data_IF_686856331940
#
_entry.id   IF_686856331940
#
_cell.length_a   1.000
_cell.length_b   1.000
_cell.length_c   1.000
_cell.angle_alpha   90.00
_cell.angle_beta   90.00
_cell.angle_gamma   90.00
#
_symmetry.space_group_name_H-M   'P 1'
#
loop_
_entity.id
_entity.type
_entity.pdbx_description
1 polymer ?
#
# COMPACT_ATOMS: atom_id res chain seq x y z
N UNK A 1 -12.21 -12.94 -5.94
CA UNK A 1 -11.82 -12.66 -4.52
C UNK A 1 -10.30 -11.96 -4.68
N UNK A 2 -10.52 -10.52 -3.83
CA UNK A 2 -9.57 -9.59 -4.07
C UNK A 2 -8.88 -9.83 -2.68
N UNK A 3 -7.56 -9.60 -2.07
CA UNK A 3 -6.60 -9.67 -1.38
C UNK A 3 -6.35 -7.80 -1.16
N UNK A 4 -6.48 -7.41 0.12
CA UNK A 4 -5.84 -6.07 0.08
C UNK A 4 -5.35 -6.21 1.51
N UNK A 5 -3.63 -5.26 0.78
CA UNK A 5 -3.15 -5.23 2.15
C UNK A 5 -2.31 -3.55 1.53
N UNK A 6 -1.72 -3.15 2.89
CA UNK A 6 -0.90 -1.83 3.14
C UNK A 6 -0.12 -1.89 3.93
N UNK A 7 0.65 -0.30 3.58
CA UNK A 7 1.96 -0.42 4.98
C UNK A 7 2.91 -1.46 5.42
N UNK A 8 3.20 -2.29 4.35
CA UNK A 8 4.39 -3.56 4.98
C UNK A 8 5.49 -2.28 5.59
N UNK A 9 6.04 -1.06 4.93
CA UNK A 9 6.89 -0.67 5.42
C UNK A 9 8.42 -1.54 5.59
N UNK A 10 8.90 -2.10 4.02
CA UNK A 10 9.95 -2.59 3.94
C UNK A 10 10.66 -1.61 4.59
N UNK A 11 11.99 -2.33 5.65
CA UNK A 11 13.18 -1.63 6.19
C UNK A 11 13.69 -2.08 6.71
N UNK A 12 15.50 -2.63 6.70
CA UNK A 12 16.73 -3.19 7.01
C UNK A 12 17.17 -2.85 8.16
N UNK A 13 17.43 -1.32 7.68
CA UNK A 13 18.24 -0.82 8.55
C UNK A 13 17.81 0.21 9.69
N UNK A 14 17.22 -0.72 11.06
CA UNK A 14 17.06 -0.34 12.07
C UNK A 14 17.39 -0.49 12.81
N UNK A 15 18.06 0.67 13.99
CA UNK A 15 18.79 0.37 15.15
C UNK A 15 18.95 -0.73 15.92
N UNK A 16 20.14 -0.92 16.79
CA UNK A 16 19.78 -2.38 17.60
C UNK A 16 19.21 -3.61 16.89
N UNK A 17 18.94 -3.85 15.54
CA UNK A 17 18.55 -5.00 14.62
C UNK A 17 19.40 -5.66 13.95
N UNK A 18 20.17 -6.92 13.67
CA UNK A 18 20.74 -7.17 12.99
C UNK A 18 20.24 -7.36 11.45
N UNK A 19 20.93 -6.91 10.73
CA UNK A 19 20.51 -7.76 9.18
C UNK A 19 19.82 -8.61 8.58
N UNK A 20 20.58 -9.99 9.08
CA UNK A 20 19.67 -11.29 8.98
C UNK A 20 18.67 -11.25 9.04
N UNK A 21 18.32 -11.00 10.59
CA UNK A 21 17.31 -10.98 11.45
C UNK A 21 16.25 -9.80 10.52
N UNK A 22 16.42 -8.86 9.96
CA UNK A 22 15.29 -8.06 9.66
C UNK A 22 14.92 -8.77 8.09
N UNK A 23 15.99 -9.31 7.60
CA UNK A 23 15.99 -10.11 6.06
C UNK A 23 14.66 -10.87 6.66
N UNK A 24 15.07 -11.97 7.42
CA UNK A 24 14.46 -13.37 7.82
C UNK A 24 13.02 -13.02 8.01
N UNK A 25 12.89 -11.65 8.94
CA UNK A 25 11.61 -11.53 9.18
C UNK A 25 10.69 -11.15 8.25
N UNK A 26 11.30 -10.59 6.91
CA UNK A 26 10.25 -10.02 5.62
C UNK A 26 10.61 -11.36 4.95
N UNK A 27 11.19 -12.29 4.63
CA UNK A 27 11.01 -13.27 4.15
C UNK A 27 9.80 -14.30 4.90
N UNK A 28 9.76 -14.65 5.78
CA UNK A 28 8.64 -15.42 6.71
C UNK A 28 7.03 -14.45 6.72
N UNK A 29 7.33 -13.61 6.14
CA UNK A 29 6.22 -12.57 5.77
C UNK A 29 5.58 -12.68 4.45
N UNK A 30 7.04 -12.91 3.51
CA UNK A 30 6.37 -13.08 2.23
C UNK A 30 5.79 -14.44 2.24
N UNK A 31 6.54 -15.48 2.52
CA UNK A 31 5.90 -16.95 2.35
C UNK A 31 4.32 -16.58 3.40
N UNK A 32 4.04 -15.88 4.22
CA UNK A 32 2.91 -16.09 4.62
C UNK A 32 1.65 -15.01 3.36
N UNK A 33 1.99 -13.89 2.91
CA UNK A 33 1.58 -13.22 1.81
C UNK A 33 0.99 -14.48 0.91
N UNK A 34 2.39 -15.08 0.32
CA UNK A 34 1.99 -16.11 -0.64
C UNK A 34 0.52 -17.49 -0.29
N UNK A 35 0.82 -17.76 1.14
CA UNK A 35 -0.26 -18.74 1.51
C UNK A 35 -1.62 -18.16 1.49
N UNK A 36 -1.26 -16.57 1.65
CA UNK A 36 -2.99 -16.39 1.91
C UNK A 36 -3.71 -15.68 0.09
N UNK A 37 -2.44 -15.49 -0.62
CA UNK A 37 -2.82 -15.40 -1.69
C UNK A 37 -3.31 -16.71 -3.18
N UNK A 38 -3.44 -17.84 -2.15
CA UNK A 38 -3.35 -19.11 -2.83
C UNK A 38 -5.15 -18.83 -3.02
N UNK A 39 -5.87 -18.36 -1.92
CA UNK A 39 -7.38 -17.95 -2.00
C UNK A 39 -7.48 -16.58 -2.72
N UNK A 40 -7.26 -16.28 -3.60
CA UNK A 40 -7.18 -14.64 -3.80
C UNK A 40 -7.35 -15.22 -5.60
N UNK A 41 -7.86 -14.20 -6.25
CA UNK A 41 -7.88 -14.03 -7.95
C UNK A 41 -7.01 -12.92 -8.11
N UNK A 42 -7.12 -11.69 -7.15
CA UNK A 42 -6.12 -10.94 -7.65
C UNK A 42 -5.51 -9.90 -6.05
N UNK A 43 -4.21 -9.41 -6.20
CA UNK A 43 -3.52 -9.20 -5.33
C UNK A 43 -3.50 -6.97 -5.06
N UNK A 44 -3.85 -6.50 -4.28
CA UNK A 44 -3.64 -4.84 -4.09
C UNK A 44 -3.18 -4.42 -2.69
N UNK A 45 -1.63 -4.48 -3.69
CA UNK A 45 -0.89 -3.60 -2.45
C UNK A 45 -1.01 -2.18 -2.38
N UNK A 46 -1.51 -1.97 -0.91
CA UNK A 46 -2.05 -0.12 -1.05
C UNK A 46 -1.36 0.91 -0.76
N UNK A 47 -0.17 0.96 -1.36
CA UNK A 47 1.28 2.31 -0.58
C UNK A 47 1.70 1.80 0.92
N UNK A 48 2.66 2.82 1.12
CA UNK A 48 3.87 2.51 1.69
C UNK A 48 4.15 1.14 1.93
N UNK A 49 4.97 0.54 1.15
CA UNK A 49 5.46 -0.51 0.64
C UNK A 49 6.84 -0.67 1.37
N UNK A 50 7.53 0.28 1.51
CA UNK A 50 8.08 0.85 1.78
C UNK A 50 8.31 1.82 2.73
N UNK A 51 9.46 1.98 4.00
CA UNK A 51 9.22 2.66 4.56
C UNK A 51 9.90 4.09 4.23
N UNK A 52 10.66 4.23 3.20
CA UNK A 52 11.63 4.94 2.98
C UNK A 52 11.89 5.34 1.15
N UNK A 53 12.78 5.80 0.56
CA UNK A 53 13.56 5.34 -0.50
C UNK A 53 14.26 4.29 -0.22
N UNK A 54 14.20 3.08 -1.10
CA UNK A 54 14.73 1.71 -0.66
C UNK A 54 16.07 2.01 -0.81
N UNK A 55 17.07 1.05 0.03
CA UNK A 55 18.40 0.89 -0.04
C UNK A 55 18.50 -0.53 -1.34
N UNK A 56 19.90 -0.46 -1.35
CA UNK A 56 20.14 -1.66 -2.69
C UNK A 56 19.55 -2.98 -2.03
N UNK A 57 19.93 -3.26 -0.72
CA UNK A 57 19.39 -4.46 -0.23
C UNK A 57 18.24 -4.59 0.63
N UNK A 58 17.12 -3.42 -0.01
CA UNK A 58 15.63 -3.44 0.18
C UNK A 58 15.00 -3.81 -0.99
N UNK A 59 15.72 -3.19 -1.89
CA UNK A 59 15.42 -3.63 -3.12
C UNK A 59 15.82 -4.50 -3.65
N UNK A 60 16.60 -5.69 -3.42
CA UNK A 60 16.86 -7.02 -3.23
C UNK A 60 16.21 -7.19 -3.10
N UNK A 61 15.76 -7.61 -1.78
CA UNK A 61 14.46 -8.24 -1.28
C UNK A 61 13.14 -8.15 -1.68
N UNK A 62 12.49 -7.13 -2.09
CA UNK A 62 11.54 -6.57 -2.80
C UNK A 62 11.67 -7.13 -4.38
N UNK A 63 12.62 -7.40 -4.74
CA UNK A 63 12.49 -8.34 -6.32
C UNK A 63 12.36 -9.83 -6.11
N UNK A 64 13.04 -10.14 -4.73
CA UNK A 64 12.89 -11.52 -4.28
C UNK A 64 11.40 -11.95 -4.21
N UNK A 65 10.49 -10.97 -3.74
CA UNK A 65 8.96 -11.13 -3.35
C UNK A 65 8.31 -11.02 -4.60
N UNK A 66 8.95 -10.21 -5.72
CA UNK A 66 8.02 -10.11 -6.96
C UNK A 66 8.25 -10.92 -7.52
N UNK A 67 9.48 -11.73 -8.24
CA UNK A 67 9.66 -12.34 -8.61
C UNK A 67 8.62 -13.82 -8.60
N UNK A 68 8.49 -14.24 -7.10
CA UNK A 68 7.92 -15.38 -6.64
C UNK A 68 5.80 -15.13 -6.60
N UNK A 69 5.67 -13.51 -7.27
CA UNK A 69 4.29 -13.61 -7.65
C UNK A 69 3.12 -14.53 -8.22
N UNK A 70 2.33 -15.02 -7.94
CA UNK A 70 1.48 -16.07 -8.88
C UNK A 70 0.19 -15.88 -9.30
N UNK A 71 -0.27 -14.82 -8.73
CA UNK A 71 -1.00 -13.92 -9.29
C UNK A 71 -1.35 -12.44 -9.96
N UNK A 72 -2.32 -12.07 -10.44
CA UNK A 72 -2.06 -10.05 -10.92
C UNK A 72 -2.20 -9.58 -9.44
N UNK A 73 -0.96 -9.07 -9.38
CA UNK A 73 -0.54 -8.04 -8.48
C UNK A 73 -0.52 -6.23 -9.09
N UNK A 74 -1.08 -5.47 -7.76
CA UNK A 74 -1.18 -4.01 -8.27
C UNK A 74 -0.78 -3.66 -7.43
N UNK A 75 0.42 -2.46 -7.30
CA UNK A 75 1.09 -1.89 -6.45
C UNK A 75 0.97 -0.40 -6.85
N UNK A 76 0.82 0.42 -5.60
CA UNK A 76 0.77 1.73 -5.84
C UNK A 76 1.20 2.69 -4.64
N UNK A 77 1.51 3.93 -4.71
CA UNK A 77 2.52 4.58 -3.68
C UNK A 77 1.19 4.83 -2.94
N UNK A 78 1.61 5.19 -1.51
CA UNK A 78 1.37 5.92 -0.50
C UNK A 78 2.32 6.67 -0.34
N UNK A 79 2.22 8.06 1.48
CA UNK A 79 3.18 8.87 1.49
C UNK A 79 4.61 8.56 1.30
N UNK A 80 5.23 7.57 1.73
CA UNK A 80 6.40 6.94 1.93
C UNK A 80 7.32 7.13 0.73
N UNK A 81 6.41 6.56 -0.32
CA UNK A 81 6.67 6.42 -1.56
C UNK A 81 6.71 8.29 -2.38
N UNK A 82 6.21 8.81 -1.58
CA UNK A 82 6.25 9.78 -2.41
C UNK A 82 7.58 10.93 -2.19
N UNK A 83 8.40 10.98 -3.02
CA UNK A 83 9.33 12.54 -2.86
C UNK A 83 9.51 13.78 -3.15
N UNK A 84 8.33 13.98 -3.79
CA UNK A 84 7.74 15.14 -4.17
C UNK A 84 6.53 15.01 -4.17
N UNK A 85 6.00 16.47 -3.74
CA UNK A 85 4.13 16.85 -4.35
C UNK A 85 4.31 15.93 -5.87
N UNK A 86 3.18 15.46 -5.82
CA UNK A 86 2.89 14.36 -7.33
C UNK A 86 3.94 13.76 -7.02
N UNK A 87 4.97 13.58 -7.41
CA UNK A 87 5.92 12.39 -7.65
C UNK A 87 6.25 11.37 -6.63
N UNK A 88 6.43 9.96 -7.14
CA UNK A 88 6.76 8.65 -6.51
C UNK A 88 7.83 8.12 -6.96
N UNK A 89 8.85 7.41 -6.18
CA UNK A 89 10.15 6.77 -6.97
C UNK A 89 9.28 5.56 -7.62
N UNK A 90 8.02 5.24 -7.37
CA UNK A 90 7.81 3.71 -8.18
C UNK A 90 7.60 4.24 -9.42
N UNK A 91 7.60 5.26 -9.74
CA UNK A 91 7.21 5.02 -11.59
C UNK A 91 8.62 4.92 -12.21
N UNK A 92 10.02 4.84 -11.33
CA UNK A 92 11.07 4.70 -11.45
C UNK A 92 11.17 2.84 -11.79
N UNK A 93 10.79 2.47 -10.68
CA UNK A 93 10.63 0.81 -10.57
C UNK A 93 10.26 0.06 -11.47
N UNK A 94 8.55 0.85 -11.80
CA UNK A 94 7.68 0.09 -12.66
C UNK A 94 8.11 -0.55 -13.97
N UNK A 95 9.16 -0.45 -14.67
CA UNK A 95 10.01 -0.83 -15.61
C UNK A 95 10.53 -2.39 -15.60
N UNK A 96 11.15 -1.65 -14.27
CA UNK A 96 12.18 -3.17 -13.60
C UNK A 96 11.07 -4.15 -13.05
N UNK A 97 9.85 -4.09 -12.16
CA UNK A 97 9.28 -4.73 -11.53
C UNK A 97 8.88 -5.52 -12.66
N UNK A 98 8.16 -5.02 -13.62
CA UNK A 98 7.36 -5.77 -14.99
C UNK A 98 7.81 -6.59 -15.63
N UNK A 99 9.70 -6.44 -15.83
CA UNK A 99 10.61 -6.92 -16.28
C UNK A 99 10.69 -8.41 -15.53
N UNK A 100 10.65 -8.40 -14.17
CA UNK A 100 10.97 -9.37 -13.18
C UNK A 100 9.73 -10.27 -13.29
N UNK A 101 8.80 -9.86 -13.14
CA UNK A 101 6.96 -10.56 -13.26
C UNK A 101 6.28 -9.93 -13.61
N UNK A 102 5.97 -10.51 -14.92
CA UNK A 102 4.19 -9.64 -15.69
C UNK A 102 3.41 -9.46 -15.35
N UNK A 103 3.00 -10.53 -14.25
CA UNK A 103 1.79 -10.18 -13.05
C UNK A 103 1.73 -9.65 -11.96
N UNK A 104 3.01 -8.75 -12.11
CA UNK A 104 3.27 -6.93 -11.00
C UNK A 104 3.05 -6.11 -11.92
N UNK A 105 2.24 -5.07 -11.81
CA UNK A 105 1.85 -3.74 -12.56
C UNK A 105 1.80 -2.96 -10.82
N UNK A 106 2.79 -1.81 -11.17
CA UNK A 106 3.35 -0.53 -10.44
C UNK A 106 1.79 0.36 -11.06
N UNK A 107 0.70 0.79 -10.43
CA UNK A 107 -0.07 1.98 -10.71
C UNK A 107 0.32 3.20 -10.10
N UNK A 108 0.96 4.08 -11.23
CA UNK A 108 1.74 4.97 -10.88
C UNK A 108 0.43 6.31 -11.32
N UNK A 109 -0.69 5.86 -11.61
CA UNK A 109 -1.99 6.98 -11.91
C UNK A 109 -3.21 6.59 -11.73
N UNK A 110 -4.11 7.11 -11.79
CA UNK A 110 -5.16 6.60 -11.11
C UNK A 110 -5.92 5.48 -12.55
N UNK A 111 -6.54 4.70 -12.36
CA UNK A 111 -6.47 3.60 -12.94
C UNK A 111 -7.77 3.05 -13.13
N UNK A 112 -8.71 3.11 -13.68
CA UNK A 112 -9.76 2.35 -13.40
C UNK A 112 -9.96 1.24 -14.42
N UNK A 113 -10.46 0.09 -13.72
CA UNK A 113 -10.36 -1.72 -13.53
C UNK A 113 -11.67 -2.11 -13.63
N UNK A 114 -11.95 -3.03 -14.36
CA UNK A 114 -13.01 -4.15 -14.48
C UNK A 114 -13.58 -3.90 -12.86
N UNK A 115 -13.00 -4.41 -11.86
CA UNK A 115 -12.92 -4.62 -10.56
C UNK A 115 -12.64 -3.72 -9.59
N UNK A 116 -12.56 -2.54 -9.82
CA UNK A 116 -12.45 -1.48 -8.92
C UNK A 116 -11.67 -0.35 -9.39
N UNK A 117 -11.85 0.72 -8.92
CA UNK A 117 -10.54 1.97 -9.00
C UNK A 117 -9.44 1.70 -8.76
N UNK A 118 -7.89 1.98 -8.71
CA UNK A 118 -7.09 2.99 -8.10
C UNK A 118 -6.89 4.25 -8.09
N UNK A 119 -6.58 4.98 -7.23
CA UNK A 119 -6.61 6.50 -6.25
C UNK A 119 -4.99 6.17 -6.40
N UNK A 120 -3.73 6.18 -6.49
CA UNK A 120 -2.44 6.37 -5.67
C UNK A 120 -2.34 7.56 -5.12
N UNK A 121 -1.54 7.73 -3.70
CA UNK A 121 -1.57 9.07 -3.52
C UNK A 121 -0.87 10.04 -3.73
N UNK A 122 -0.11 10.28 -4.83
CA UNK A 122 0.61 11.54 -5.35
C UNK A 122 -0.72 11.74 -6.70
N UNK A 123 -1.67 11.05 -6.96
CA UNK A 123 -2.86 11.71 -7.81
C UNK A 123 -3.80 12.23 -6.43
N UNK A 124 -3.98 11.17 -5.52
CA UNK A 124 -5.21 11.83 -4.22
C UNK A 124 -5.25 13.67 -4.38
N UNK A 125 -4.04 14.11 -4.29
CA UNK A 125 -3.89 15.70 -3.89
C UNK A 125 -4.62 16.32 -5.02
N UNK A 126 -4.89 16.02 -6.71
CA UNK A 126 -4.84 16.92 -7.59
C UNK A 126 -6.66 16.63 -7.50
N UNK A 127 -6.58 18.13 -7.99
CA UNK A 127 -8.04 18.63 -7.70
C UNK A 127 -8.89 17.60 -8.93
N UNK A 128 -10.33 17.43 -8.64
CA UNK A 128 -11.24 16.73 -8.53
C UNK A 128 -10.43 15.62 -8.71
N UNK A 129 -9.36 14.93 -8.08
CA UNK A 129 -9.05 13.35 -8.61
C UNK A 129 -10.05 12.53 -7.98
N UNK A 130 -10.92 12.61 -6.64
CA UNK A 130 -11.56 11.42 -5.95
C UNK A 130 -12.91 12.08 -7.03
N UNK A 131 -13.53 13.01 -7.85
CA UNK A 131 -14.40 13.03 -8.24
C UNK A 131 -14.87 12.43 -9.67
N UNK A 132 -13.88 12.41 -10.19
CA UNK A 132 -13.46 11.88 -11.19
C UNK A 132 -13.51 10.41 -11.57
N UNK A 133 -13.54 9.56 -10.00
CA UNK A 133 -13.43 8.07 -9.83
C UNK A 133 -15.14 7.75 -10.29
N UNK A 134 -15.39 6.80 -10.40
CA UNK A 134 -16.39 5.82 -10.63
C UNK A 134 -17.24 5.27 -9.51
N UNK A 135 -17.96 6.18 -8.91
CA UNK A 135 -18.72 5.85 -7.18
C UNK A 135 -19.53 4.27 -7.33
N UNK A 136 -19.61 3.57 -8.52
CA UNK A 136 -20.10 2.45 -8.80
C UNK A 136 -19.07 1.05 -8.34
N UNK A 137 -18.05 1.76 -8.42
CA UNK A 137 -16.74 0.43 -8.10
C UNK A 137 -16.05 1.23 -6.95
N UNK A 138 -15.32 -0.53 -6.44
CA UNK A 138 -14.70 -0.06 -5.00
C UNK A 138 -13.40 0.85 -5.35
N UNK A 139 -13.15 1.43 -4.77
CA UNK A 139 -12.16 2.73 -4.12
C UNK A 139 -10.81 2.14 -3.96
N UNK A 140 -9.40 2.06 -4.72
CA UNK A 140 -8.46 1.70 -3.45
C UNK A 140 -7.23 3.04 -3.82
N UNK A 141 -7.17 3.08 -2.67
CA UNK A 141 -6.46 4.67 -2.20
C UNK A 141 -5.56 4.34 -1.29
N UNK A 142 -4.77 5.59 -0.92
CA UNK A 142 -3.50 6.05 0.72
C UNK A 142 -4.24 6.83 0.50
N UNK A 143 -4.81 6.96 1.93
CA UNK A 143 -4.92 8.48 2.69
C UNK A 143 -5.59 8.24 4.41
N UNK A 144 -4.60 9.57 4.74
CA UNK A 144 -4.78 9.83 6.32
C UNK A 144 -6.60 9.67 6.44
N UNK A 145 -6.45 8.68 7.84
CA UNK A 145 -8.24 8.88 8.41
C UNK A 145 -8.22 9.88 9.13
N UNK A 146 -9.13 10.26 10.22
CA UNK A 146 -9.31 10.98 11.69
C UNK A 146 -8.94 9.90 12.51
N UNK A 147 -8.07 10.02 13.64
CA UNK A 147 -7.64 9.74 14.99
C UNK A 147 -7.56 10.85 15.85
N UNK A 148 -9.10 11.05 16.65
CA UNK A 148 -8.87 12.23 17.83
C UNK A 148 -8.11 11.99 18.98
N UNK A 149 -7.58 12.71 19.51
CA UNK A 149 -6.92 14.41 18.67
C UNK A 149 -5.84 14.36 18.27
N UNK A 150 -5.41 13.26 18.19
CA UNK A 150 -3.81 13.66 17.47
C UNK A 150 -3.43 13.29 15.86
N UNK A 151 -4.51 12.33 15.24
CA UNK A 151 -4.38 12.61 13.60
C UNK A 151 -5.45 13.69 13.08
N UNK A 152 -5.21 13.95 12.03
CA UNK A 152 -6.39 15.02 11.48
C UNK A 152 -5.85 14.28 9.65
N UNK A 153 -7.19 14.14 8.93
CA UNK A 153 -7.06 13.72 7.61
C UNK A 153 -6.50 15.06 6.77
N UNK A 154 -5.95 14.36 5.82
CA UNK A 154 -4.87 15.28 4.83
C UNK A 154 -6.08 15.66 4.00
N UNK A 155 -7.04 14.98 3.74
CA UNK A 155 -8.69 16.04 2.70
C UNK A 155 -9.93 15.36 3.32
N UNK A 156 -10.74 16.29 2.99
CA UNK A 156 -12.17 16.20 3.28
C UNK A 156 -12.76 14.66 3.12
N UNK A 157 -12.62 13.78 3.78
CA UNK A 157 -13.16 12.24 3.97
C UNK A 157 -14.21 12.32 3.36
N UNK A 158 -15.52 13.39 3.61
CA UNK A 158 -16.83 13.57 3.15
C UNK A 158 -16.62 13.02 1.58
N UNK A 159 -15.86 13.82 0.59
CA UNK A 159 -15.19 13.62 -0.40
C UNK A 159 -15.32 12.26 -1.26
N UNK A 160 -15.59 11.11 -0.11
CA UNK A 160 -15.43 9.23 -0.16
C UNK A 160 -17.24 8.71 0.17
N UNK A 161 -17.79 9.92 0.64
CA UNK A 161 -19.16 9.67 0.94
C UNK A 161 -19.95 9.15 -0.54
N UNK A 162 -19.23 8.98 -1.57
CA UNK A 162 -20.04 8.82 -2.87
C UNK A 162 -19.77 7.36 -3.40
N UNK A 163 -18.78 6.84 -2.96
CA UNK A 163 -18.10 5.74 -2.70
C UNK A 163 -19.11 4.29 -2.26
N UNK A 164 -19.90 3.21 -2.52
CA UNK A 164 -19.79 2.13 -1.43
C UNK A 164 -18.79 1.73 -0.53
N UNK A 165 -17.99 1.07 -1.38
CA UNK A 165 -16.76 1.03 -0.11
C UNK A 165 -15.43 1.67 -1.00
N UNK A 166 -14.16 1.99 0.22
CA UNK A 166 -13.04 2.51 0.07
C UNK A 166 -12.12 1.73 1.25
N UNK A 167 -11.60 1.29 -0.11
CA UNK A 167 -10.53 0.46 0.70
C UNK A 167 -8.94 1.38 0.98
N UNK A 168 -8.28 2.06 1.82
CA UNK A 168 -7.13 2.64 2.25
C UNK A 168 -6.17 2.27 2.85
N UNK A 169 -4.80 2.75 2.62
CA UNK A 169 -3.71 2.50 3.44
C UNK A 169 -3.87 3.91 4.25
N UNK A 170 -2.61 4.05 5.06
CA UNK A 170 -2.45 4.72 6.07
C UNK A 170 -2.09 4.71 7.64
N UNK A 171 -3.06 4.06 7.99
CA UNK A 171 -3.66 3.74 9.69
C UNK A 171 -3.42 2.26 9.47
N UNK A 172 -2.61 2.04 10.59
CA UNK A 172 -2.14 0.61 10.62
C UNK A 172 -2.59 0.04 11.96
N UNK A 173 -3.59 0.42 12.06
CA UNK A 173 -5.03 -0.49 12.58
C UNK A 173 -6.10 -0.67 12.21
N UNK A 174 -6.49 -1.68 11.94
CA UNK A 174 -7.65 -1.86 11.26
C UNK A 174 -8.84 -1.46 12.15
N UNK A 175 -8.73 -1.32 13.45
CA UNK A 175 -9.55 -0.72 14.10
C UNK A 175 -10.43 0.53 14.13
N UNK A 176 -9.51 1.56 13.18
CA UNK A 176 -9.54 2.45 12.34
C UNK A 176 -10.46 2.81 11.29
N UNK A 177 -10.55 1.99 11.45
CA UNK A 177 -11.91 1.62 10.39
C UNK A 177 -12.96 2.72 10.22
N UNK A 178 -13.29 3.76 9.20
CA UNK A 178 -13.85 4.66 9.79
C UNK A 178 -14.96 5.01 8.69
N UNK A 179 -16.44 5.67 8.36
CA UNK A 179 -17.33 5.74 7.57
C UNK A 179 -17.34 4.40 6.45
N UNK A 180 -16.91 4.38 5.00
CA UNK A 180 -16.91 3.86 4.45
C UNK A 180 -15.33 3.63 3.93
N UNK A 181 -14.07 3.74 4.82
CA UNK A 181 -13.28 3.92 4.33
C UNK A 181 -12.71 2.73 5.60
N UNK A 182 -12.36 1.41 4.70
CA UNK A 182 -11.80 0.53 5.57
C UNK A 182 -10.07 0.12 5.17
N UNK A 183 -9.39 0.50 6.56
CA UNK A 183 -7.85 0.10 6.68
C UNK A 183 -7.73 -1.42 7.05
N UNK A 184 -6.66 -2.02 6.07
CA UNK A 184 -6.31 -3.65 6.41
C UNK A 184 -5.67 -3.02 7.73
N UNK A 185 -5.24 -2.02 7.82
CA UNK A 185 -3.80 -2.19 8.64
C UNK A 185 -2.58 -2.66 8.71
N UNK A 186 -1.36 -2.63 9.43
CA UNK A 186 0.04 -2.93 9.23
C UNK A 186 -0.10 -4.23 9.13
N UNK A 187 0.20 -5.10 8.23
CA UNK A 187 0.56 -6.45 8.51
C UNK A 187 1.50 -6.67 9.11
N UNK A 188 2.66 -6.01 9.44
CA UNK A 188 4.42 -6.26 10.33
C UNK A 188 4.29 -4.83 11.31
N UNK A 189 4.37 -5.06 12.47
CA UNK A 189 4.92 -4.46 13.39
C UNK A 189 5.95 -2.96 13.02
N UNK A 190 5.31 -2.25 12.50
CA UNK A 190 6.32 -1.20 12.23
C UNK A 190 6.85 -0.40 12.74
N UNK A 191 6.78 -0.45 14.02
CA UNK A 191 7.87 0.43 15.40
C UNK A 191 7.36 -0.75 16.56
N UNK A 192 8.11 -0.36 17.51
CA UNK A 192 8.24 -1.18 18.87
C UNK A 192 7.54 -0.21 19.82
N UNK A 193 6.56 0.73 19.21
CA UNK A 193 5.81 1.77 20.62
C UNK A 193 5.16 0.74 20.83
N UNK A 194 4.76 1.16 22.40
CA UNK A 194 3.73 0.09 23.06
C UNK A 194 2.91 0.54 22.83
N UNK A 195 1.94 -0.44 22.30
CA UNK A 195 0.55 -0.30 22.68
C UNK A 195 -0.08 -0.18 24.10
N UNK A 196 -0.43 0.82 24.07
CA UNK A 196 -0.52 1.29 25.57
C UNK A 196 -2.34 0.54 25.37
N UNK A 197 -2.43 -0.70 25.93
CA UNK A 197 -3.54 -1.32 26.09
C UNK A 197 -4.65 -0.52 27.29
#
# INVERSE_FOLDING_TARGET
>A
VILFTADWHLKLGQKNVPLPWACSRFELFFEKIREIELGADIHVIGGDLFDRVPTMDELTLYFDFIKEVSIPTYIYDGNHEATKKNKTFFSNLKRATQNVNDLVTIVDKTTEFEWGTILPYCDLHKKGSIEKCNPNKPLFTHVRGEIQPHVTPEVDLDRFNKFKRVFAGDLHAHSNTQRNIVYPGSPMTTSFHREIV
#
